data_IF_191179933158
#
_entry.id   IF_191179933158
#
_cell.length_a   1.000
_cell.length_b   1.000
_cell.length_c   1.000
_cell.angle_alpha   90.00
_cell.angle_beta   90.00
_cell.angle_gamma   90.00
#
_symmetry.space_group_name_H-M   'P 1'
#
loop_
_entity.id
_entity.type
_entity.pdbx_description
1 polymer ?
#
# COMPACT_ATOMS: atom_id res chain seq x y z
N UNK A 1 11.13 7.73 -3.20
CA UNK A 1 12.29 9.04 -3.40
C UNK A 1 13.22 8.61 -2.76
N UNK A 2 13.24 8.63 -1.13
CA UNK A 2 14.72 8.40 -0.95
C UNK A 2 15.31 6.79 -0.70
N UNK A 3 14.06 5.97 -1.07
CA UNK A 3 14.35 4.62 -1.34
C UNK A 3 15.61 4.07 -0.29
N UNK A 4 15.12 3.78 0.98
CA UNK A 4 16.53 3.22 1.51
C UNK A 4 17.09 2.10 1.39
N UNK A 5 18.15 1.83 1.67
CA UNK A 5 18.78 0.52 2.36
C UNK A 5 18.79 -0.48 3.11
N UNK A 6 18.59 0.13 4.16
CA UNK A 6 17.86 -0.29 6.09
C UNK A 6 17.32 1.04 6.50
N UNK A 7 16.40 0.49 7.00
CA UNK A 7 15.46 1.28 8.27
C UNK A 7 16.17 0.98 9.51
N UNK A 8 16.55 2.58 10.14
CA UNK A 8 16.31 2.39 11.44
C UNK A 8 15.68 3.29 12.38
N UNK A 9 14.83 2.42 13.53
CA UNK A 9 13.84 3.10 14.31
C UNK A 9 14.29 3.41 15.43
N UNK A 10 14.37 4.14 16.17
CA UNK A 10 14.21 4.73 17.51
C UNK A 10 12.76 5.22 18.00
N UNK A 11 13.16 3.53 18.45
CA UNK A 11 11.27 3.41 18.95
C UNK A 11 11.12 3.71 20.45
N UNK A 12 10.69 4.69 20.84
CA UNK A 12 10.51 5.47 22.03
C UNK A 12 8.35 4.82 22.29
N UNK A 13 7.68 4.43 23.16
CA UNK A 13 6.36 4.24 23.13
C UNK A 13 5.76 5.26 24.07
N UNK A 14 6.27 6.92 24.34
CA UNK A 14 5.54 7.72 25.28
C UNK A 14 4.40 8.31 24.60
N UNK A 15 4.82 7.85 23.33
CA UNK A 15 3.53 8.66 22.76
C UNK A 15 2.35 7.91 22.82
N UNK A 16 2.37 6.43 23.81
CA UNK A 16 0.75 5.37 23.73
C UNK A 16 0.49 6.12 24.93
N UNK A 17 -1.09 5.74 25.14
CA UNK A 17 -1.72 6.34 25.82
C UNK A 17 -1.10 5.39 27.81
N UNK A 18 -1.21 6.26 28.69
CA UNK A 18 -0.56 6.08 29.88
C UNK A 18 0.47 7.18 30.57
N UNK A 19 0.76 7.60 29.49
CA UNK A 19 2.01 8.67 29.77
C UNK A 19 1.07 10.16 29.75
N UNK A 20 1.61 10.87 31.59
CA UNK A 20 1.42 12.18 31.72
C UNK A 20 1.38 13.47 30.97
N UNK A 21 1.30 14.39 30.42
CA UNK A 21 1.20 15.12 29.81
C UNK A 21 2.69 15.75 29.49
N UNK A 22 3.40 15.97 30.75
CA UNK A 22 4.96 16.29 30.28
C UNK A 22 6.12 15.27 30.31
N UNK A 23 5.83 14.07 29.87
CA UNK A 23 6.44 12.96 29.70
C UNK A 23 5.91 12.70 28.23
N UNK A 24 4.69 12.71 27.61
CA UNK A 24 4.33 12.44 26.25
C UNK A 24 2.94 13.27 26.22
N UNK A 25 1.79 12.54 26.85
CA UNK A 25 0.57 13.19 26.87
C UNK A 25 -0.22 12.59 25.48
N UNK A 26 0.59 12.08 25.06
CA UNK A 26 -0.33 11.63 23.69
C UNK A 26 -1.15 9.96 23.59
N UNK A 27 -2.46 9.64 23.12
CA UNK A 27 -2.77 8.53 22.79
C UNK A 27 -3.01 7.53 22.40
N UNK A 28 -1.42 7.11 21.57
CA UNK A 28 -1.24 6.39 20.32
C UNK A 28 -1.69 4.87 20.37
N UNK A 29 -2.56 3.98 20.45
CA UNK A 29 -2.83 2.45 20.14
C UNK A 29 -1.52 1.78 19.91
N UNK A 30 -1.25 0.68 21.01
CA UNK A 30 -0.52 -0.35 20.39
C UNK A 30 -0.63 -0.59 19.18
N UNK A 31 -1.92 -1.39 18.49
CA UNK A 31 -2.04 -1.27 17.58
C UNK A 31 -1.80 -0.52 16.28
N UNK A 32 -1.09 0.35 16.64
CA UNK A 32 -0.99 1.97 15.78
C UNK A 32 0.46 1.76 15.45
N UNK A 33 1.15 1.63 17.07
CA UNK A 33 2.88 0.99 16.57
C UNK A 33 2.86 -0.20 15.51
N UNK A 34 2.39 -1.40 15.83
CA UNK A 34 2.08 -2.45 14.77
C UNK A 34 2.01 -2.36 13.16
N UNK A 35 0.78 -1.31 12.99
CA UNK A 35 0.21 -0.84 12.13
C UNK A 35 1.60 0.11 10.94
N UNK A 36 2.17 1.19 11.71
CA UNK A 36 3.77 1.72 11.58
C UNK A 36 4.68 0.60 11.26
N UNK A 37 4.49 0.27 12.02
CA UNK A 37 5.87 -1.28 11.72
C UNK A 37 5.63 -1.95 10.47
N UNK A 38 4.64 -2.01 9.87
CA UNK A 38 4.10 -2.68 8.85
C UNK A 38 4.04 -1.86 7.63
N UNK A 39 3.83 -0.38 8.06
CA UNK A 39 3.87 0.40 6.80
C UNK A 39 5.84 0.64 6.55
N UNK A 40 6.53 0.53 7.18
CA UNK A 40 7.84 0.81 7.42
C UNK A 40 8.54 -0.65 6.87
N UNK A 41 8.15 -2.07 7.32
CA UNK A 41 8.47 -3.04 6.63
C UNK A 41 8.06 -3.18 5.05
N UNK A 42 7.55 -2.38 4.19
CA UNK A 42 7.32 -1.96 2.48
C UNK A 42 8.48 -1.65 1.75
N UNK A 43 9.61 -1.02 3.28
CA UNK A 43 10.78 -0.20 2.58
C UNK A 43 12.10 -0.88 2.19
N UNK A 44 12.78 -0.65 2.25
CA UNK A 44 14.32 -1.42 2.25
C UNK A 44 14.35 -2.86 2.18
N UNK A 45 13.06 -3.49 1.59
CA UNK A 45 12.75 -4.90 1.24
C UNK A 45 12.66 -5.48 2.43
N UNK A 46 11.75 -5.18 4.03
CA UNK A 46 11.43 -5.23 5.09
C UNK A 46 12.77 -5.51 5.93
N UNK A 47 14.22 -4.30 5.63
CA UNK A 47 15.26 -4.67 6.43
C UNK A 47 15.01 -3.32 7.33
N UNK A 48 14.15 -3.90 8.12
CA UNK A 48 13.84 -2.90 9.27
C UNK A 48 14.11 -3.54 10.86
N UNK A 49 15.27 -2.15 11.47
CA UNK A 49 15.45 -2.30 12.76
C UNK A 49 14.84 -1.43 13.92
N UNK A 50 14.61 -1.88 15.02
CA UNK A 50 13.71 -1.36 16.01
C UNK A 50 14.38 -0.98 17.22
N UNK A 51 15.05 -0.11 17.36
CA UNK A 51 15.68 0.11 18.81
C UNK A 51 14.58 0.76 19.96
N UNK A 52 14.80 0.51 21.11
CA UNK A 52 13.64 0.59 22.24
C UNK A 52 14.50 1.99 22.73
N UNK A 53 13.60 2.89 22.90
CA UNK A 53 14.14 4.21 23.69
C UNK A 53 13.33 4.67 24.72
N UNK A 54 12.65 5.14 24.58
CA UNK A 54 11.64 6.26 25.17
C UNK A 54 10.75 5.51 25.75
N UNK A 55 9.99 5.94 26.92
CA UNK A 55 8.36 4.98 27.47
C UNK A 55 8.67 4.38 28.64
N UNK A 56 7.76 4.71 29.61
CA UNK A 56 7.80 4.97 30.94
C UNK A 56 6.43 3.98 31.58
N UNK A 57 5.42 4.27 31.12
CA UNK A 57 4.48 3.31 31.71
C UNK A 57 4.54 1.52 31.01
N UNK A 58 4.70 0.87 31.96
CA UNK A 58 5.51 -0.23 31.62
C UNK A 58 4.21 -0.90 30.66
N UNK A 59 2.94 -1.55 31.09
CA UNK A 59 1.76 -2.01 30.14
C UNK A 59 2.13 -1.38 28.50
N UNK A 60 1.82 0.11 28.56
CA UNK A 60 2.28 0.71 26.95
C UNK A 60 3.17 0.36 26.58
N UNK A 61 4.53 0.24 26.99
CA UNK A 61 5.36 -0.10 26.57
C UNK A 61 5.71 -1.64 26.14
N UNK A 62 4.99 -2.90 26.92
CA UNK A 62 4.78 -4.03 26.78
C UNK A 62 3.89 -4.18 25.49
N UNK A 63 2.78 -3.69 25.64
CA UNK A 63 1.43 -3.86 24.51
C UNK A 63 2.16 -2.90 22.61
N UNK A 64 2.66 -2.42 23.15
CA UNK A 64 3.27 -1.36 22.07
C UNK A 64 4.19 -2.34 21.36
N UNK A 65 5.43 -2.55 21.83
CA UNK A 65 6.59 -3.69 22.02
C UNK A 65 5.89 -5.05 21.19
N UNK A 66 4.82 -5.58 21.90
CA UNK A 66 4.22 -6.68 21.49
C UNK A 66 3.86 -6.49 20.06
N UNK A 67 2.68 -5.54 19.76
CA UNK A 67 2.59 -5.34 18.40
C UNK A 67 3.64 -5.02 17.42
N UNK A 68 4.80 -4.31 17.66
CA UNK A 68 5.87 -4.11 16.69
C UNK A 68 6.63 -5.45 16.45
N UNK A 69 6.84 -6.47 17.69
CA UNK A 69 7.12 -7.69 17.28
C UNK A 69 6.24 -9.11 16.72
N UNK A 70 5.40 -8.54 16.51
CA UNK A 70 3.66 -9.57 15.78
C UNK A 70 3.76 -9.02 14.14
N UNK A 71 4.21 -7.67 13.66
CA UNK A 71 4.57 -7.15 12.71
C UNK A 71 5.45 -7.81 11.67
N UNK A 72 6.86 -7.60 12.59
CA UNK A 72 8.32 -8.18 12.01
C UNK A 72 7.81 -9.26 11.77
N UNK A 73 7.22 -10.06 12.44
CA UNK A 73 6.87 -12.11 12.38
C UNK A 73 6.55 -11.90 10.95
N UNK A 74 5.36 -11.12 10.87
CA UNK A 74 4.83 -10.85 9.59
C UNK A 74 3.78 -11.87 10.25
N UNK A 75 2.98 -11.60 11.65
CA UNK A 75 1.96 -12.24 12.18
C UNK A 75 0.69 -11.36 11.79
N UNK A 76 -0.75 -11.63 12.06
CA UNK A 76 -1.67 -11.33 11.76
C UNK A 76 -1.59 -10.11 13.30
N UNK A 77 -1.97 -8.47 13.34
CA UNK A 77 -1.66 -7.18 13.96
C UNK A 77 -2.93 -6.82 14.89
N UNK A 78 -2.92 -6.76 15.30
CA UNK A 78 -4.27 -5.90 15.84
C UNK A 78 -4.83 -4.56 15.33
N UNK A 79 -6.25 -5.08 14.64
CA UNK A 79 -6.61 -3.77 13.73
C UNK A 79 -6.80 -2.09 14.15
N UNK A 80 -6.41 -1.78 13.67
CA UNK A 80 -7.53 0.10 14.15
C UNK A 80 -8.81 -0.29 14.04
N UNK A 81 -8.92 0.70 15.08
CA UNK A 81 -10.76 0.57 15.13
C UNK A 81 -11.20 1.82 13.61
N UNK A 82 -12.39 1.25 13.48
CA UNK A 82 -13.28 2.33 12.29
C UNK A 82 -13.38 3.53 12.98
N UNK A 83 -13.67 4.01 13.96
CA UNK A 83 -13.51 5.08 14.54
C UNK A 83 -12.64 5.52 14.31
N UNK A 84 -11.31 5.14 14.53
CA UNK A 84 -10.00 5.79 14.48
C UNK A 84 -9.68 5.59 12.86
N UNK A 85 -9.89 4.98 12.10
CA UNK A 85 -9.65 5.00 10.60
C UNK A 85 -10.76 6.35 9.87
N UNK A 86 -11.92 6.95 10.76
CA UNK A 86 -12.68 7.82 10.29
C UNK A 86 -12.31 9.04 10.93
N UNK A 87 -12.02 9.22 11.74
CA UNK A 87 -11.38 10.41 12.22
C UNK A 87 -10.26 11.22 11.60
N UNK A 88 -10.94 12.32 11.44
CA UNK A 88 -9.55 13.66 10.40
C UNK A 88 -8.40 13.63 11.60
N UNK A 89 -7.87 14.24 11.28
CA UNK A 89 -6.80 14.92 12.25
C UNK A 89 -7.18 16.23 12.91
N UNK A 90 -6.75 16.30 14.07
CA UNK A 90 -7.36 17.10 14.80
C UNK A 90 -6.66 19.10 14.30
N UNK A 91 -7.03 19.83 13.89
CA UNK A 91 -6.46 21.36 13.72
C UNK A 91 -4.74 21.51 14.14
N UNK A 92 -4.51 21.31 15.17
CA UNK A 92 -2.88 21.54 15.59
C UNK A 92 -2.38 20.21 14.66
N UNK A 93 -2.49 19.28 14.64
CA UNK A 93 -1.38 18.55 13.52
C UNK A 93 -1.88 18.56 12.16
N UNK A 94 -3.31 19.43 11.36
CA UNK A 94 -3.50 19.64 10.51
C UNK A 94 -2.14 20.81 9.99
N UNK A 95 -2.06 21.95 11.03
CA UNK A 95 -1.65 22.65 11.39
C UNK A 95 0.08 22.69 11.12
N UNK A 96 0.46 21.65 11.83
CA UNK A 96 2.32 21.35 12.12
C UNK A 96 2.39 20.74 10.62
N UNK A 97 1.53 19.45 10.21
CA UNK A 97 1.85 19.41 9.19
C UNK A 97 2.00 19.84 7.54
N UNK A 98 0.99 21.15 7.38
CA UNK A 98 1.32 22.09 6.30
C UNK A 98 2.49 22.91 6.25
N UNK A 99 2.72 23.21 7.63
CA UNK A 99 4.01 23.63 7.77
C UNK A 99 5.44 22.94 7.56
N UNK A 100 5.28 22.42 7.83
CA UNK A 100 6.40 20.90 7.86
C UNK A 100 6.86 20.33 6.07
N UNK A 101 4.96 20.40 5.44
CA UNK A 101 5.06 20.11 3.99
C UNK A 101 5.69 21.21 3.45
N UNK A 102 5.31 22.50 3.82
CA UNK A 102 5.75 23.81 3.05
C UNK A 102 7.38 24.08 3.06
N UNK A 103 8.21 23.59 4.10
CA UNK A 103 9.49 23.41 4.43
C UNK A 103 9.98 22.43 3.46
N UNK A 104 9.41 21.38 3.23
CA UNK A 104 9.82 19.71 2.64
C UNK A 104 9.67 19.69 1.14
N UNK A 105 8.55 20.54 0.62
CA UNK A 105 8.24 20.52 -0.70
C UNK A 105 9.59 20.73 -1.96
N UNK A 106 10.50 21.99 -1.38
CA UNK A 106 11.48 21.95 -2.62
C UNK A 106 12.44 21.13 -2.07
N UNK A 107 13.22 20.03 -1.11
CA UNK A 107 13.69 19.04 -1.39
C UNK A 107 12.85 17.55 -1.71
N UNK A 108 11.50 17.96 -1.36
CA UNK A 108 11.19 16.73 -1.80
C UNK A 108 9.91 16.76 -2.59
N UNK A 109 9.66 16.56 -4.19
CA UNK A 109 8.68 17.38 -5.13
C UNK A 109 7.54 16.35 -5.18
N UNK A 110 7.80 15.35 -4.58
CA UNK A 110 6.57 14.15 -4.37
C UNK A 110 5.38 13.99 -3.09
N UNK A 111 5.93 15.36 -1.88
CA UNK A 111 4.85 15.69 -1.07
C UNK A 111 4.16 16.04 -1.57
N UNK A 112 4.13 17.14 -2.65
CA UNK A 112 3.41 18.20 -3.24
C UNK A 112 2.20 17.29 -3.37
N UNK A 113 1.94 15.77 -4.10
CA UNK A 113 1.50 15.04 -4.79
C UNK A 113 0.09 15.19 -3.67
N UNK A 114 0.63 14.77 -2.49
CA UNK A 114 -0.13 14.29 -0.85
C UNK A 114 -0.33 15.86 -0.24
N UNK A 115 -0.15 16.79 -0.61
CA UNK A 115 0.03 17.97 0.46
C UNK A 115 -1.57 18.24 0.70
N UNK A 116 -2.36 18.33 -0.57
CA UNK A 116 -4.08 18.18 -0.49
C UNK A 116 -4.81 17.42 0.14
N UNK A 117 -4.27 16.41 1.29
CA UNK A 117 -5.24 15.35 1.83
C UNK A 117 -4.94 15.79 3.11
N UNK A 118 -4.02 16.46 3.56
CA UNK A 118 -3.28 16.55 5.36
C UNK A 118 -4.56 16.20 6.04
N UNK A 119 -5.75 16.80 5.85
CA UNK A 119 -6.84 17.33 6.48
C UNK A 119 -7.75 15.87 6.16
N UNK A 120 -7.42 14.80 5.63
CA UNK A 120 -8.32 13.55 4.90
C UNK A 120 -8.10 12.80 6.54
N UNK A 121 -9.60 11.85 7.01
CA UNK A 121 -9.49 10.75 7.27
C UNK A 121 -8.40 9.79 6.77
N UNK A 122 -7.97 8.40 6.98
CA UNK A 122 -7.40 7.55 6.45
C UNK A 122 -8.36 6.86 5.42
N UNK A 123 -9.45 6.66 6.21
CA UNK A 123 -10.44 6.12 4.95
C UNK A 123 -10.64 7.07 3.53
N UNK A 124 -10.82 8.65 3.94
CA UNK A 124 -10.51 9.78 2.87
C UNK A 124 -9.67 9.80 2.04
N UNK A 125 -8.56 9.64 2.71
CA UNK A 125 -7.24 9.46 1.94
C UNK A 125 -7.27 8.13 0.87
N UNK A 126 -7.65 7.19 1.46
CA UNK A 126 -7.52 5.75 0.43
C UNK A 126 -8.61 5.65 -0.49
N UNK A 127 -9.83 6.59 -0.15
CA UNK A 127 -11.03 6.20 -1.10
C UNK A 127 -10.26 7.69 -2.68
N UNK A 128 -9.58 8.70 -2.17
CA UNK A 128 -9.19 9.55 -2.87
C UNK A 128 -8.17 8.96 -3.71
N UNK A 129 -7.26 8.56 -2.96
CA UNK A 129 -6.04 7.66 -4.40
C UNK A 129 -6.52 6.56 -5.33
N UNK A 130 -7.92 6.15 -4.31
CA UNK A 130 -8.55 4.94 -5.24
C UNK A 130 -8.91 5.82 -6.43
N UNK A 131 -9.88 6.49 -6.62
CA UNK A 131 -10.39 7.34 -7.58
C UNK A 131 -9.23 7.71 -8.36
N UNK A 132 -8.27 8.47 -7.91
CA UNK A 132 -7.19 9.01 -8.51
C UNK A 132 -6.59 8.10 -9.38
N UNK A 133 -6.38 6.51 -8.92
CA UNK A 133 -5.68 5.90 -9.76
C UNK A 133 -6.85 4.94 -10.79
N UNK A 134 -7.92 5.37 -10.62
CA UNK A 134 -9.37 4.47 -11.68
C UNK A 134 -9.10 5.29 -12.73
N UNK A 135 -8.84 7.14 -12.65
CA UNK A 135 -9.19 7.49 -13.36
C UNK A 135 -8.04 8.55 -14.16
N UNK A 136 -6.77 8.26 -14.19
CA UNK A 136 -5.43 7.57 -14.62
C UNK A 136 -6.06 6.51 -15.84
N UNK A 137 -5.85 4.96 -14.85
CA UNK A 137 -6.11 4.10 -15.67
C UNK A 137 -7.27 4.15 -17.05
N UNK A 138 -8.53 5.37 -16.49
CA UNK A 138 -9.34 4.93 -17.44
C UNK A 138 -8.99 5.98 -18.89
N UNK A 139 -8.23 6.66 -18.19
CA UNK A 139 -7.39 7.88 -19.48
C UNK A 139 -6.14 7.57 -19.95
N UNK A 140 -5.82 6.15 -19.48
CA UNK A 140 -4.57 5.44 -20.31
C UNK A 140 -5.32 4.86 -21.30
N UNK A 141 -6.54 3.97 -21.16
CA UNK A 141 -7.38 3.38 -21.76
C UNK A 141 -7.99 3.73 -22.83
N UNK A 142 -8.51 4.97 -22.53
CA UNK A 142 -9.09 5.98 -23.56
C UNK A 142 -8.03 6.69 -24.85
N UNK A 143 -6.60 6.99 -24.08
CA UNK A 143 -5.53 7.19 -25.20
C UNK A 143 -5.05 6.16 -26.28
N UNK A 144 -5.00 4.75 -25.83
CA UNK A 144 -4.91 3.73 -26.46
C UNK A 144 -5.92 3.56 -27.37
N UNK A 145 -6.81 3.41 -27.22
CA UNK A 145 -7.75 3.46 -28.21
C UNK A 145 -8.01 4.84 -29.35
N UNK A 146 -7.67 6.00 -28.96
CA UNK A 146 -7.49 6.50 -30.06
C UNK A 146 -6.27 6.63 -30.93
N UNK A 147 -5.34 5.64 -30.10
CA UNK A 147 -4.21 5.31 -30.98
C UNK A 147 -4.03 3.92 -31.89
N UNK A 148 -5.29 3.55 -30.97
CA UNK A 148 -5.88 2.29 -32.33
C UNK A 148 -6.71 2.45 -33.18
N UNK A 149 -7.69 3.38 -33.08
CA UNK A 149 -8.37 3.97 -33.93
C UNK A 149 -7.81 5.03 -35.04
N UNK A 150 -6.43 5.54 -34.99
CA UNK A 150 -5.80 6.17 -35.68
C UNK A 150 -4.87 5.21 -36.66
N UNK A 151 -4.60 4.14 -36.34
CA UNK A 151 -3.72 3.27 -37.12
C UNK A 151 -4.76 2.41 -37.82
N UNK A 152 -6.05 2.72 -38.08
CA UNK A 152 -6.91 2.00 -38.85
C UNK A 152 -7.40 3.06 -39.72
N UNK A 153 -6.79 3.54 -40.94
CA UNK A 153 -6.91 4.41 -42.21
C UNK A 153 -7.58 3.46 -43.21
N UNK A 154 -8.42 3.64 -43.83
CA UNK A 154 -9.93 3.09 -44.15
C UNK A 154 -9.28 2.24 -45.91
N UNK A 155 -8.79 1.10 -46.22
CA UNK A 155 -8.93 0.34 -47.25
C UNK A 155 -10.27 0.01 -47.93
N UNK A 156 -9.80 0.45 -48.85
CA UNK A 156 -11.08 0.89 -50.33
C UNK A 156 -11.98 -0.55 -50.53
N UNK A 157 -12.84 0.03 -50.58
CA UNK A 157 -13.78 -1.24 -50.77
C UNK A 157 -13.88 -1.51 -52.08
N UNK A 158 -13.53 -3.23 -52.73
CA UNK A 158 -13.97 -4.18 -53.99
C UNK A 158 -14.47 -4.87 -53.63
N UNK A 159 -15.35 -4.78 -54.07
CA UNK A 159 -16.64 -5.78 -54.33
C UNK A 159 -16.06 -7.19 -55.12
N UNK A 160 -16.47 -8.56 -54.50
CA UNK A 160 -16.34 -9.14 -55.51
C UNK A 160 -17.32 -10.74 -54.86
N UNK A 161 -18.26 -10.83 -54.52
CA UNK A 161 -19.06 -12.56 -55.44
C UNK A 161 -18.09 -13.54 -54.36
N UNK A 162 -18.47 -14.65 -53.44
CA UNK A 162 -18.72 -15.69 -53.23
C UNK A 162 -19.47 -16.81 -54.28
N UNK A 163 -20.08 -17.91 -54.24
CA UNK A 163 -19.22 -19.15 -53.51
C UNK A 163 -18.82 -19.76 -54.38
N UNK A 164 -17.80 -20.77 -54.04
CA UNK A 164 -17.55 -22.55 -54.14
C UNK A 164 -17.55 -23.30 -53.10
N UNK A 165 -17.92 -24.20 -53.12
CA UNK A 165 -18.22 -25.25 -51.75
C UNK A 165 -17.35 -26.45 -52.00
N UNK A 166 -16.82 -27.08 -50.71
CA UNK A 166 -15.96 -28.40 -50.64
C UNK A 166 -16.03 -28.60 -49.45
N UNK A 167 -16.59 -29.30 -48.01
CA UNK A 167 -16.36 -30.70 -47.73
C UNK A 167 -14.99 -31.08 -47.49
N UNK A 168 -15.16 -31.82 -46.09
CA UNK A 168 -14.14 -32.47 -45.58
C UNK A 168 -13.07 -31.92 -44.65
N UNK A 169 -13.35 -32.68 -43.44
CA UNK A 169 -13.58 -33.86 -42.94
C UNK A 169 -13.15 -33.85 -41.15
N UNK A 170 -13.85 -33.88 -40.24
CA UNK A 170 -13.57 -34.19 -38.97
C UNK A 170 -12.39 -35.46 -38.74
N UNK A 171 -11.35 -35.84 -38.21
CA UNK A 171 -11.76 -36.20 -36.67
C UNK A 171 -10.28 -35.76 -35.74
N UNK A 172 -10.55 -35.93 -34.25
CA UNK A 172 -10.42 -36.24 -33.04
C UNK A 172 -9.19 -36.30 -32.28
N UNK A 173 -9.06 -35.98 -31.42
CA UNK A 173 -8.46 -35.62 -30.17
C UNK A 173 -8.18 -37.38 -29.39
N UNK A 174 -7.66 -37.61 -28.77
CA UNK A 174 -7.23 -37.50 -27.38
C UNK A 174 -6.06 -37.25 -26.83
N UNK A 175 -5.92 -37.34 -25.39
CA UNK A 175 -4.73 -37.79 -24.29
C UNK A 175 -4.09 -36.55 -23.88
N UNK A 176 -3.93 -36.25 -22.35
CA UNK A 176 -4.28 -36.67 -20.94
C UNK A 176 -2.74 -37.38 -20.87
N UNK A 177 -2.25 -37.11 -19.49
CA UNK A 177 -1.14 -37.71 -18.57
C UNK A 177 0.26 -36.94 -18.18
N UNK A 178 0.59 -36.54 -17.02
CA UNK A 178 1.01 -36.92 -15.90
C UNK A 178 1.22 -36.49 -14.97
N UNK A 179 0.77 -36.18 -13.82
CA UNK A 179 1.26 -35.89 -12.65
C UNK A 179 2.24 -36.87 -12.46
N UNK A 180 3.01 -36.59 -11.24
CA UNK A 180 3.95 -37.00 -10.83
C UNK A 180 4.40 -36.42 -9.30
N UNK A 181 4.09 -36.79 -7.78
CA UNK A 181 4.65 -36.32 -6.54
C UNK A 181 5.57 -35.77 -6.15
N UNK A 182 5.79 -35.51 -4.85
CA UNK A 182 6.52 -35.25 -3.61
C UNK A 182 7.88 -36.85 -3.48
N UNK A 183 9.17 -36.03 -3.32
CA UNK A 183 9.53 -36.22 -2.25
C UNK A 183 9.73 -35.47 -0.85
N UNK A 184 9.22 -35.96 0.43
CA UNK A 184 9.42 -35.58 1.26
C UNK A 184 11.25 -35.80 1.83
N UNK A 185 11.48 -35.33 2.32
CA UNK A 185 12.80 -35.12 3.28
C UNK A 185 12.78 -34.54 5.11
N UNK A 186 12.32 -35.31 5.59
CA UNK A 186 12.44 -35.25 7.11
C UNK A 186 14.20 -36.05 7.78
N UNK A 187 14.81 -35.13 7.99
CA UNK A 187 16.22 -35.26 8.89
C UNK A 187 16.58 -34.39 9.89
N UNK A 188 15.54 -35.43 11.15
CA UNK A 188 16.10 -35.01 12.53
C UNK A 188 16.66 -33.54 13.26
#
# INVERSE_FOLDING_TARGET
DFAPEIVLVSAGFDAAAGHAAPLGGYKVSAACFGFMTQQLMQLAGGKVILSLEGGYDLPAICDASQECVRALLGDEIATLSEEELRRPPCQNAVDTLQKTIAIQIPHWPCIKRHAHTVSYSAIEAAQKEKEEAETVTAMAGLSMQQRAAAAGGPQGAQNSSSPNSASGHIPSSPSEGSEEPMDQDEVK
#
